data_IF_014460518425
#
_entry.id   IF_014460518425
#
_cell.length_a   1.000
_cell.length_b   1.000
_cell.length_c   1.000
_cell.angle_alpha   90.00
_cell.angle_beta   90.00
_cell.angle_gamma   90.00
#
_symmetry.space_group_name_H-M   'P 1'
#
loop_
_entity.id
_entity.type
_entity.pdbx_description
1 polymer ?
#
# COMPACT_ATOMS: atom_id res chain seq x y z
N UNK A 1 -9.94 -5.88 9.06
CA UNK A 1 -10.74 -5.57 7.59
C UNK A 1 -10.74 -7.40 7.39
N UNK A 2 -11.63 -7.41 6.13
CA UNK A 2 -11.46 -8.74 6.08
C UNK A 2 -10.90 -8.92 4.45
N UNK A 3 -9.65 -8.08 4.43
CA UNK A 3 -9.17 -8.43 3.23
C UNK A 3 -7.46 -8.55 3.17
N UNK A 4 -6.89 -9.51 1.86
CA UNK A 4 -5.80 -9.95 2.24
C UNK A 4 -4.77 -8.17 1.64
N UNK A 5 -3.56 -7.95 2.31
CA UNK A 5 -2.52 -7.06 2.66
C UNK A 5 -1.61 -7.20 1.48
N UNK A 6 -0.59 -5.96 0.84
CA UNK A 6 0.76 -5.62 0.96
C UNK A 6 1.00 -4.41 1.81
N UNK A 7 2.14 -4.71 2.58
CA UNK A 7 2.42 -3.56 3.31
C UNK A 7 4.25 -3.40 2.86
N UNK A 8 4.56 -2.17 2.35
CA UNK A 8 5.67 -1.79 1.96
C UNK A 8 6.55 -0.84 3.04
N UNK A 9 6.08 -1.21 4.28
CA UNK A 9 6.99 -0.73 6.02
C UNK A 9 7.65 -2.28 6.26
N UNK A 10 9.04 -1.77 6.78
CA UNK A 10 9.48 -3.36 7.46
C UNK A 10 8.90 -3.60 9.27
N UNK A 11 8.67 -4.60 9.02
CA UNK A 11 7.80 -5.25 10.07
C UNK A 11 8.21 -4.30 11.63
N UNK A 12 9.34 -4.14 11.59
CA UNK A 12 9.78 -3.64 13.53
C UNK A 12 9.44 -2.32 13.18
N UNK A 13 9.06 -0.97 12.14
CA UNK A 13 8.41 -0.70 12.34
C UNK A 13 7.15 -0.79 13.18
N UNK A 14 6.16 -0.12 14.00
CA UNK A 14 5.18 0.02 14.63
C UNK A 14 3.84 -0.09 14.29
N UNK A 15 4.02 0.77 12.61
CA UNK A 15 2.76 0.61 11.65
C UNK A 15 3.06 -0.78 11.55
N UNK A 16 3.89 -0.97 10.34
CA UNK A 16 3.83 -2.56 10.14
C UNK A 16 3.65 -3.67 10.88
N UNK A 17 4.10 -3.63 12.51
CA UNK A 17 4.09 -4.50 13.28
C UNK A 17 2.43 -5.08 13.27
N UNK A 18 1.69 -3.48 13.76
CA UNK A 18 0.70 -3.68 13.61
C UNK A 18 -0.47 -4.54 12.60
N UNK A 19 -0.06 -3.80 11.48
CA UNK A 19 -0.51 -4.81 10.47
C UNK A 19 -0.65 -6.53 10.51
N UNK A 20 0.94 -6.64 10.62
CA UNK A 20 0.86 -8.32 10.61
C UNK A 20 0.02 -8.69 11.79
N UNK A 21 0.14 -8.18 13.10
CA UNK A 21 -0.67 -8.75 13.98
C UNK A 21 -2.31 -8.58 13.70
N UNK A 22 -2.93 -7.30 12.67
CA UNK A 22 -4.41 -7.33 12.27
C UNK A 22 -4.70 -8.55 11.56
N UNK A 23 -3.89 -8.86 10.67
CA UNK A 23 -3.72 -9.96 9.29
C UNK A 23 -3.95 -11.14 10.14
N UNK A 24 -3.00 -11.35 11.15
CA UNK A 24 -3.35 -12.46 11.83
C UNK A 24 -4.27 -13.06 12.11
N UNK A 25 -4.49 -12.01 13.48
CA UNK A 25 -5.91 -11.54 13.96
C UNK A 25 -7.44 -12.13 12.95
N UNK A 26 -6.93 -11.64 11.67
CA UNK A 26 -7.90 -11.73 10.68
C UNK A 26 -8.42 -12.95 9.94
N UNK A 27 -7.09 -13.60 10.01
CA UNK A 27 -6.49 -14.84 9.36
C UNK A 27 -6.72 -14.80 8.28
N UNK A 28 -5.92 -13.79 7.70
CA UNK A 28 -5.82 -12.93 6.15
C UNK A 28 -4.37 -12.98 5.61
N UNK A 29 -4.14 -12.89 4.05
CA UNK A 29 -2.68 -12.95 3.87
C UNK A 29 -2.06 -11.84 3.98
N UNK A 30 -0.93 -11.98 4.12
CA UNK A 30 -0.22 -10.02 4.34
C UNK A 30 1.02 -10.51 3.51
N UNK A 31 1.06 -9.97 2.29
CA UNK A 31 2.43 -9.73 1.70
C UNK A 31 3.49 -8.73 1.98
N UNK A 32 4.82 -9.17 2.20
CA UNK A 32 5.50 -7.90 2.73
C UNK A 32 6.70 -7.58 2.03
N UNK A 33 6.60 -6.61 1.46
CA UNK A 33 7.76 -6.00 0.03
C UNK A 33 8.43 -5.73 1.09
N UNK A 34 9.67 -6.81 0.56
CA UNK A 34 11.14 -6.66 0.63
C UNK A 34 12.15 -5.92 -0.44
N UNK A 35 11.33 -5.64 -1.79
CA UNK A 35 12.29 -4.99 -2.42
C UNK A 35 12.52 -3.48 -2.44
N UNK A 36 13.14 -2.72 -3.13
CA UNK A 36 13.44 -1.73 -3.75
C UNK A 36 12.01 -0.82 -4.37
N UNK A 37 11.86 -0.23 -3.44
CA UNK A 37 10.60 0.76 -2.87
C UNK A 37 10.73 1.56 -4.62
N UNK A 38 10.43 1.35 -5.78
CA UNK A 38 10.01 1.97 -7.41
C UNK A 38 8.50 1.67 -7.69
N UNK A 39 8.12 2.47 -8.59
CA UNK A 39 7.21 2.48 -8.84
C UNK A 39 6.77 0.82 -9.47
N UNK A 40 7.22 1.18 -10.63
CA UNK A 40 7.07 -0.28 -11.69
C UNK A 40 7.04 -1.93 -10.57
N UNK A 41 8.03 -1.84 -9.88
CA UNK A 41 8.58 -3.06 -9.06
C UNK A 41 7.03 -3.20 -7.66
N UNK A 42 6.91 -2.12 -7.30
CA UNK A 42 6.18 -2.19 -6.33
C UNK A 42 4.07 -2.65 -6.95
N UNK A 43 3.79 -1.43 -8.02
CA UNK A 43 2.90 -1.80 -9.19
C UNK A 43 2.66 -3.28 -9.11
N UNK A 44 3.96 -4.10 -9.68
CA UNK A 44 4.58 -5.26 -9.94
C UNK A 44 3.83 -6.59 -9.09
N UNK A 45 4.39 -6.34 -7.92
CA UNK A 45 4.04 -6.89 -6.57
C UNK A 45 2.41 -6.68 -6.22
N UNK A 46 1.85 -5.59 -6.44
CA UNK A 46 0.11 -5.65 -5.99
C UNK A 46 -0.19 -6.42 -7.42
N UNK A 47 -0.03 -6.12 -8.53
CA UNK A 47 -0.95 -7.15 -9.84
C UNK A 47 -1.08 -8.42 -9.42
N UNK A 48 0.87 -9.05 -8.72
CA UNK A 48 0.95 -10.15 -8.71
C UNK A 48 0.11 -10.83 -7.52
N UNK A 49 -0.15 -10.00 -6.93
CA UNK A 49 -1.00 -10.69 -5.42
C UNK A 49 -2.33 -10.49 -5.12
N UNK A 50 -2.97 -11.62 -4.41
CA UNK A 50 -4.64 -11.09 -4.08
C UNK A 50 -4.91 -9.97 -2.57
N UNK A 51 -3.73 -9.04 -2.59
CA UNK A 51 -4.04 -7.63 -2.29
C UNK A 51 -5.11 -6.73 -2.36
N UNK A 52 -5.88 -6.39 -1.65
CA UNK A 52 -7.05 -5.53 -2.02
C UNK A 52 -6.43 -4.50 -0.69
N UNK A 53 -5.57 -4.50 0.26
CA UNK A 53 -5.18 -2.82 1.07
C UNK A 53 -3.88 -3.21 0.70
N UNK A 54 -3.26 -1.92 0.87
CA UNK A 54 -1.74 -1.63 0.37
C UNK A 54 -1.71 -0.35 1.38
N UNK A 55 -0.55 -0.94 2.50
CA UNK A 55 -0.20 -0.16 3.54
C UNK A 55 1.44 0.07 3.27
N UNK A 56 1.70 1.45 2.87
CA UNK A 56 2.57 2.31 2.61
C UNK A 56 2.62 3.79 3.48
N UNK A 57 3.72 4.27 3.34
CA UNK A 57 4.12 5.69 3.72
C UNK A 57 3.53 6.50 2.45
N UNK A 58 3.27 7.96 2.65
CA UNK A 58 2.69 8.53 1.65
C UNK A 58 3.40 8.77 0.48
N UNK A 59 4.69 9.15 1.28
CA UNK A 59 5.87 9.23 -0.33
C UNK A 59 5.60 8.08 -1.38
N UNK A 60 5.37 6.44 -0.69
CA UNK A 60 5.31 5.75 -1.82
C UNK A 60 3.82 6.06 -2.47
N UNK A 61 2.62 6.82 -2.01
CA UNK A 61 1.72 6.58 -2.76
C UNK A 61 1.66 7.59 -3.55
N UNK A 62 2.45 8.55 -3.30
CA UNK A 62 2.88 9.81 -4.62
C UNK A 62 3.73 9.33 -5.86
N UNK A 63 4.99 8.67 -5.47
CA UNK A 63 5.55 7.95 -6.47
C UNK A 63 4.98 6.99 -7.25
N UNK A 64 3.94 6.17 -6.57
CA UNK A 64 3.01 5.63 -7.60
C UNK A 64 1.50 6.37 -8.13
N UNK A 65 1.36 7.21 -7.52
CA UNK A 65 0.36 8.19 -8.54
C UNK A 65 1.06 9.25 -9.46
N UNK A 66 2.23 9.41 -9.43
CA UNK A 66 3.10 9.88 -10.55
C UNK A 66 3.27 9.46 -12.54
N UNK A 67 2.70 7.66 -12.05
CA UNK A 67 2.87 6.87 -13.33
C UNK A 67 1.66 6.62 -13.53
N UNK A 68 1.43 6.34 -14.82
CA UNK A 68 -0.37 6.00 -14.77
C UNK A 68 -0.32 4.52 -14.87
N UNK A 69 0.42 3.57 -15.18
CA UNK A 69 0.61 2.03 -15.00
C UNK A 69 0.39 1.30 -13.75
N UNK A 70 0.82 2.71 -12.40
CA UNK A 70 1.50 2.47 -11.07
C UNK A 70 -0.27 2.74 -10.32
N UNK A 71 -0.74 4.28 -11.01
CA UNK A 71 -1.86 4.45 -10.66
C UNK A 71 -3.46 3.56 -10.89
N UNK A 72 -2.93 2.79 -12.06
CA UNK A 72 -3.83 1.39 -12.23
C UNK A 72 -3.74 0.39 -11.48
N UNK A 73 -1.93 0.79 -10.71
CA UNK A 73 -2.01 -0.43 -9.84
C UNK A 73 -2.88 -0.64 -8.70
N UNK A 74 -3.10 0.90 -8.03
CA UNK A 74 -3.80 1.51 -7.25
C UNK A 74 -5.32 1.11 -6.79
N UNK A 75 -5.60 1.72 -8.11
CA UNK A 75 -7.03 1.18 -8.23
C UNK A 75 -7.55 0.10 -8.23
N UNK A 76 -7.11 -1.32 -8.18
CA UNK A 76 -7.14 -2.03 -8.00
C UNK A 76 -7.31 -3.04 -6.85
N UNK A 77 -6.82 -2.13 -5.77
CA UNK A 77 -6.92 -2.68 -4.63
C UNK A 77 -8.13 -1.28 -4.25
N UNK A 78 -9.27 -1.76 -2.91
CA UNK A 78 -10.10 -1.39 -2.11
C UNK A 78 -9.95 -0.35 -0.78
N UNK A 79 -8.49 -0.51 -0.49
CA UNK A 79 -8.18 0.62 0.78
C UNK A 79 -6.42 0.67 0.06
N UNK A 80 -6.45 2.01 -0.09
CA UNK A 80 -4.91 2.36 0.47
C UNK A 80 -5.18 3.31 2.33
N UNK A 81 -4.21 2.35 2.29
CA UNK A 81 -3.52 2.84 4.30
C UNK A 81 -2.40 3.71 4.22
N UNK A 82 -2.17 4.96 4.98
CA UNK A 82 -0.68 5.55 5.25
C UNK A 82 -0.41 5.60 6.74
N UNK A 83 0.81 5.35 7.02
CA UNK A 83 1.35 6.05 8.50
C UNK A 83 2.72 6.47 7.34
N UNK A 84 3.40 6.92 9.07
CA UNK A 84 5.15 7.13 9.43
C UNK A 84 4.87 8.76 8.82
N UNK A 85 4.54 9.79 8.01
CA UNK A 85 3.91 11.12 7.80
C UNK A 85 3.00 11.57 7.60
N UNK A 86 2.59 12.81 7.45
CA UNK A 86 1.86 13.38 7.59
C UNK A 86 1.19 13.23 5.74
N UNK A 87 0.26 12.75 5.65
CA UNK A 87 -0.38 12.56 4.15
C UNK A 87 0.06 14.40 3.45
N UNK A 88 0.05 14.49 2.57
CA UNK A 88 0.32 15.92 1.71
C UNK A 88 -1.45 15.96 1.30
N UNK A 89 -1.86 17.37 0.98
CA UNK A 89 -3.12 17.21 0.82
C UNK A 89 -3.20 17.18 -0.93
N UNK A 90 -2.57 17.57 -1.54
CA UNK A 90 -2.14 17.72 -2.86
C UNK A 90 -2.72 15.54 -3.31
N UNK A 91 -1.42 15.00 -2.76
CA UNK A 91 -1.57 13.32 -2.90
C UNK A 91 -2.58 12.98 -2.30
N UNK A 92 -2.92 13.14 -1.42
CA UNK A 92 -4.88 12.63 -0.52
C UNK A 92 -5.64 13.29 -2.02
N UNK A 93 -5.96 14.11 -2.31
CA UNK A 93 -6.89 14.64 -3.57
C UNK A 93 -6.67 13.75 -4.54
N UNK A 94 -5.28 14.14 -5.31
CA UNK A 94 -5.60 13.21 -6.37
C UNK A 94 -5.78 11.73 -6.56
N UNK A 95 -5.81 11.29 -5.19
CA UNK A 95 -5.75 9.53 -5.56
C UNK A 95 -7.42 9.56 -4.91
N UNK A 96 -8.05 10.02 -3.92
CA UNK A 96 -9.61 10.18 -4.48
C UNK A 96 -10.08 10.53 -5.50
N UNK A 97 -9.40 11.76 -6.29
CA UNK A 97 -9.89 12.20 -7.63
C UNK A 97 -9.80 11.33 -8.76
N UNK A 98 -8.93 10.07 -8.53
CA UNK A 98 -8.39 8.62 -9.28
C UNK A 98 -9.13 7.35 -9.17
N UNK A 99 -9.25 7.35 -8.04
CA UNK A 99 -9.91 6.04 -7.51
C UNK A 99 -9.01 5.36 -6.32
#
# INVERSE_FOLDING_TARGET
MPYDALCTAPIYHGFACAVAWRQLIHRRQLYLYSGTIRHDLVSKAVRNSTTEIIYAVPFTFKMLSEEKDSLDALRSVKICCYSGAPCPLEVGDMLVANG
#
